data_IF_547775112625
#
_entry.id   IF_547775112625
#
_cell.length_a   1.000
_cell.length_b   1.000
_cell.length_c   1.000
_cell.angle_alpha   90.00
_cell.angle_beta   90.00
_cell.angle_gamma   90.00
#
_symmetry.space_group_name_H-M   'P 1'
#
loop_
_entity.id
_entity.type
_entity.pdbx_description
1 polymer ?
#
# COMPACT_ATOMS: atom_id res chain seq x y z
N UNK A 1 -30.16 -6.45 12.94
CA UNK A 1 -28.81 -8.13 12.89
C UNK A 1 -28.75 -7.76 10.71
N UNK A 2 -27.67 -7.01 10.57
CA UNK A 2 -27.40 -6.77 9.24
C UNK A 2 -27.05 -7.47 8.23
N UNK A 3 -27.26 -7.71 7.04
CA UNK A 3 -27.11 -8.93 5.57
C UNK A 3 -25.71 -9.17 5.85
N UNK A 4 -25.43 -10.11 5.88
CA UNK A 4 -23.84 -10.81 5.77
C UNK A 4 -23.46 -10.37 4.24
N UNK A 5 -24.25 -10.81 3.58
CA UNK A 5 -23.96 -10.73 2.06
C UNK A 5 -23.57 -8.97 1.38
N UNK A 6 -23.69 -7.87 2.18
CA UNK A 6 -23.37 -6.78 2.11
C UNK A 6 -22.39 -6.00 3.22
N UNK A 7 -21.67 -6.73 3.82
CA UNK A 7 -20.46 -6.38 4.94
C UNK A 7 -19.56 -6.06 3.11
N UNK A 8 -19.03 -4.79 3.39
CA UNK A 8 -17.31 -4.45 2.93
C UNK A 8 -16.81 -4.47 3.58
N UNK A 9 -16.26 -5.49 4.26
CA UNK A 9 -14.78 -5.87 4.83
C UNK A 9 -14.28 -6.13 4.30
N UNK A 10 -12.71 -5.43 3.79
CA UNK A 10 -11.91 -5.98 3.54
C UNK A 10 -11.24 -7.11 3.56
N UNK A 11 -10.89 -8.11 2.61
CA UNK A 11 -10.49 -9.38 2.85
C UNK A 11 -9.24 -9.50 4.01
N UNK A 12 -8.78 -8.46 3.77
CA UNK A 12 -7.69 -8.82 4.52
C UNK A 12 -7.06 -6.93 5.35
N UNK A 13 -7.46 -6.73 6.95
CA UNK A 13 -6.92 -5.79 7.30
C UNK A 13 -5.71 -5.29 6.95
N UNK A 14 -5.41 -4.96 5.84
CA UNK A 14 -3.28 -4.56 5.92
C UNK A 14 -3.94 -3.24 6.00
N UNK A 15 -3.02 -2.56 6.60
CA UNK A 15 -2.87 -0.78 5.96
C UNK A 15 -1.80 -0.51 5.30
N UNK A 16 -0.55 -1.48 4.81
CA UNK A 16 0.34 -0.94 4.83
C UNK A 16 1.23 -2.44 3.94
N UNK A 17 2.28 -2.25 2.64
CA UNK A 17 2.62 -3.74 2.31
C UNK A 17 4.11 -2.98 2.39
N UNK A 18 4.91 -3.86 2.10
CA UNK A 18 6.38 -4.39 1.91
C UNK A 18 6.89 -4.89 0.73
N UNK A 19 7.11 -3.27 -0.31
CA UNK A 19 8.09 -3.76 -1.57
C UNK A 19 9.36 -4.48 -1.56
N UNK A 20 9.38 -5.73 -2.30
CA UNK A 20 10.61 -6.45 -2.16
C UNK A 20 11.34 -6.36 -3.31
N UNK A 21 12.26 -6.72 -3.51
CA UNK A 21 13.18 -6.73 -4.79
C UNK A 21 13.95 -8.19 -4.15
N UNK A 22 13.77 -9.19 -5.10
CA UNK A 22 14.37 -10.31 -4.66
C UNK A 22 14.24 -11.03 -3.12
N UNK A 23 14.87 -11.06 -2.13
CA UNK A 23 14.76 -10.85 -0.86
C UNK A 23 15.29 -10.09 0.13
N UNK A 24 14.92 -8.95 -0.96
CA UNK A 24 15.26 -7.45 0.15
C UNK A 24 14.04 -6.72 0.21
N UNK A 25 14.06 -6.25 1.16
CA UNK A 25 12.74 -5.41 1.19
C UNK A 25 13.55 -3.83 0.39
N UNK A 26 12.92 -3.20 -0.27
CA UNK A 26 13.08 -2.39 -0.72
C UNK A 26 12.34 -0.83 -0.48
N UNK A 27 11.30 -1.20 -0.06
CA UNK A 27 10.72 0.07 0.07
C UNK A 27 8.82 -0.54 1.10
N UNK A 28 8.33 0.76 1.62
CA UNK A 28 7.04 0.46 2.01
C UNK A 28 5.98 1.53 1.37
N UNK A 29 4.57 1.24 0.91
CA UNK A 29 3.61 1.47 0.36
C UNK A 29 2.53 1.58 1.65
N UNK A 30 1.84 3.00 2.27
CA UNK A 30 0.94 2.69 3.18
C UNK A 30 -0.53 3.09 2.45
N UNK A 31 -1.25 3.06 2.72
CA UNK A 31 -2.82 3.59 2.36
C UNK A 31 -2.73 4.74 1.96
N UNK A 32 -2.16 5.76 3.18
CA UNK A 32 -1.78 7.27 3.11
C UNK A 32 -1.11 7.68 1.72
N UNK A 33 -0.28 6.77 1.51
CA UNK A 33 0.58 6.75 -0.10
C UNK A 33 0.08 6.96 -1.58
N UNK A 34 -1.19 6.14 -1.13
CA UNK A 34 -2.15 6.18 -2.59
C UNK A 34 -2.94 6.90 -2.41
N UNK A 35 -3.36 7.81 -1.51
CA UNK A 35 -4.18 9.11 -0.66
C UNK A 35 -3.61 10.22 -1.78
N UNK A 36 -2.13 10.21 -1.11
CA UNK A 36 -1.52 11.19 -1.52
C UNK A 36 -0.59 11.93 -2.29
N UNK A 37 -0.24 10.52 -2.74
CA UNK A 37 0.73 10.51 -3.68
C UNK A 37 0.17 9.74 -5.43
N UNK A 38 -1.17 9.62 -5.23
CA UNK A 38 -2.09 9.41 -6.85
C UNK A 38 -3.02 9.86 -6.27
N UNK A 39 -4.20 9.73 -5.81
CA UNK A 39 -5.75 10.40 -5.88
C UNK A 39 -5.57 11.67 -5.67
N UNK A 40 -4.43 12.22 -4.70
CA UNK A 40 -4.80 13.42 -4.88
C UNK A 40 -3.88 14.95 -5.98
N UNK A 41 -2.99 14.28 -6.80
CA UNK A 41 -2.35 14.34 -7.69
C UNK A 41 -2.96 14.02 -9.22
N UNK A 42 -4.26 13.40 -9.27
CA UNK A 42 -4.90 12.66 -10.44
C UNK A 42 -3.80 12.00 -10.69
N UNK A 43 -3.05 10.96 -10.58
CA UNK A 43 -2.09 9.79 -11.39
C UNK A 43 -2.87 8.74 -11.20
N UNK A 44 -3.06 7.78 -12.46
CA UNK A 44 -3.89 6.76 -12.96
C UNK A 44 -2.82 5.62 -11.95
N UNK A 45 -3.57 5.11 -11.30
CA UNK A 45 -3.27 3.71 -10.42
C UNK A 45 -2.44 2.92 -10.97
N UNK A 46 -3.21 2.50 -12.33
CA UNK A 46 -3.02 1.46 -13.02
C UNK A 46 -1.77 1.34 -13.97
N UNK A 47 -1.39 2.60 -14.23
CA UNK A 47 -0.17 3.34 -14.86
C UNK A 47 1.09 3.36 -13.95
N UNK A 48 0.85 3.76 -12.47
CA UNK A 48 2.05 4.38 -11.45
C UNK A 48 2.60 3.05 -10.83
N UNK A 49 4.41 3.09 -11.41
CA UNK A 49 4.48 1.91 -10.47
C UNK A 49 5.48 2.00 -8.92
N UNK A 50 4.53 0.99 -8.38
CA UNK A 50 5.25 1.31 -6.88
C UNK A 50 6.45 1.57 -6.45
N UNK A 51 7.68 1.53 -7.21
CA UNK A 51 8.78 2.12 -6.59
C UNK A 51 8.64 3.88 -6.70
N UNK A 52 8.01 4.52 -7.47
CA UNK A 52 7.56 5.94 -7.72
C UNK A 52 6.67 6.46 -6.67
N UNK A 53 5.90 5.41 -5.74
CA UNK A 53 5.37 5.73 -4.61
C UNK A 53 5.65 5.19 -3.34
N UNK A 54 6.32 4.35 -3.28
CA UNK A 54 6.78 3.81 -1.83
C UNK A 54 8.02 4.74 -0.88
N UNK A 55 7.99 4.29 -0.04
CA UNK A 55 8.73 4.99 0.79
C UNK A 55 10.04 3.98 0.93
N UNK A 56 11.41 4.83 0.45
CA UNK A 56 12.49 4.07 0.43
C UNK A 56 13.77 4.88 0.73
N UNK A 57 14.79 4.27 1.52
CA UNK A 57 14.97 2.41 1.79
C UNK A 57 13.88 2.60 3.09
N UNK A 58 13.24 1.59 3.11
CA UNK A 58 12.28 1.39 4.85
C UNK A 58 13.53 1.33 5.85
N UNK A 59 12.91 1.53 6.60
CA UNK A 59 13.59 1.58 8.43
C UNK A 59 13.43 0.18 9.07
N UNK A 60 14.25 -1.13 8.96
CA UNK A 60 13.81 -2.34 9.46
C UNK A 60 14.27 -1.99 10.93
N UNK A 61 13.46 -2.97 11.46
CA UNK A 61 13.58 -2.88 13.55
C UNK A 61 13.98 -4.50 13.25
N UNK A 62 15.35 -4.98 13.50
CA UNK A 62 15.38 -6.10 13.89
C UNK A 62 15.21 -6.42 15.82
N UNK A 63 14.66 -7.73 15.76
CA UNK A 63 14.28 -7.76 17.13
C UNK A 63 15.38 -8.70 17.53
#
# INVERSE_FOLDING_TARGET
>A
MGDPENSIEPKNNIGAIIVMSDDNPVGIIAERDIIEKIIRVGKDLDETRAEEIMTSPPYLLSQ
#
